data_IF_266453791681
#
_entry.id   IF_266453791681
#
_cell.length_a   1.000
_cell.length_b   1.000
_cell.length_c   1.000
_cell.angle_alpha   90.00
_cell.angle_beta   90.00
_cell.angle_gamma   90.00
#
_symmetry.space_group_name_H-M   'P 1'
#
loop_
_entity.id
_entity.type
_entity.pdbx_description
1 polymer ?
#
# COMPACT_ATOMS: atom_id res chain seq x y z
N UNK A 1 -7.55 11.57 -24.08
CA UNK A 1 -7.71 10.71 -23.52
C UNK A 1 -8.29 10.55 -22.17
N UNK A 2 -9.07 10.40 -21.49
CA UNK A 2 -9.54 10.75 -20.31
C UNK A 2 -9.23 10.10 -19.10
N UNK A 3 -8.24 10.62 -18.25
CA UNK A 3 -8.00 9.88 -17.37
C UNK A 3 -9.75 9.19 -16.33
N UNK A 4 -10.52 9.17 -16.56
CA UNK A 4 -11.86 9.42 -15.66
C UNK A 4 -12.83 8.27 -16.27
N UNK A 5 -12.22 7.18 -17.24
CA UNK A 5 -13.26 6.11 -17.61
C UNK A 5 -12.82 5.02 -16.68
N UNK A 6 -11.41 5.04 -15.61
CA UNK A 6 -11.15 3.84 -14.92
C UNK A 6 -12.40 3.98 -13.85
N UNK A 7 -12.78 4.73 -13.24
CA UNK A 7 -13.83 5.27 -12.22
C UNK A 7 -15.14 4.42 -12.59
N UNK A 8 -15.55 4.01 -13.76
CA UNK A 8 -16.73 3.57 -14.53
C UNK A 8 -17.34 1.48 -14.15
N UNK A 9 -16.47 1.48 -13.88
CA UNK A 9 -16.67 -0.42 -13.75
C UNK A 9 -17.21 -0.85 -12.69
N UNK A 10 -18.62 -0.85 -12.14
CA UNK A 10 -19.35 -0.68 -11.15
C UNK A 10 -20.20 -2.28 -11.58
N UNK A 11 -19.01 -3.50 -12.50
CA UNK A 11 -19.46 -4.42 -12.83
C UNK A 11 -18.34 -5.45 -11.54
N UNK A 12 -19.14 -6.14 -10.91
CA UNK A 12 -18.29 -7.22 -9.97
C UNK A 12 -17.35 -7.73 -10.96
N UNK A 13 -15.65 -7.23 -10.42
CA UNK A 13 -14.79 -8.03 -11.27
C UNK A 13 -14.25 -8.92 -11.81
N UNK A 14 -14.51 -9.70 -12.38
CA UNK A 14 -14.89 -11.23 -12.71
C UNK A 14 -12.94 -11.78 -13.23
N UNK A 15 -12.05 -10.39 -13.43
CA UNK A 15 -10.75 -10.77 -13.28
C UNK A 15 -9.73 -10.76 -12.06
N UNK A 16 -10.42 -10.42 -11.02
CA UNK A 16 -9.95 -9.87 -9.75
C UNK A 16 -8.92 -10.82 -9.31
N UNK A 17 -7.61 -10.71 -9.52
CA UNK A 17 -6.86 -11.71 -9.07
C UNK A 17 -6.57 -12.26 -7.61
N UNK A 18 -7.43 -11.62 -6.61
CA UNK A 18 -7.45 -10.92 -5.61
C UNK A 18 -8.87 -11.86 -5.61
N UNK A 19 -8.86 -12.78 -4.28
CA UNK A 19 -10.46 -13.43 -4.28
C UNK A 19 -10.86 -12.76 -3.15
N UNK A 20 -12.47 -12.44 -3.25
CA UNK A 20 -13.07 -11.80 -1.84
C UNK A 20 -12.95 -11.35 -0.51
N UNK A 21 -12.41 -13.19 0.01
CA UNK A 21 -12.29 -13.53 0.99
C UNK A 21 -10.68 -13.00 1.38
N UNK A 22 -9.72 -12.65 0.32
CA UNK A 22 -8.40 -11.63 1.25
C UNK A 22 -8.31 -10.10 0.47
N UNK A 23 -9.83 -10.17 0.21
CA UNK A 23 -10.09 -8.01 0.30
C UNK A 23 -9.66 -7.52 1.57
N UNK A 24 -8.85 -7.16 2.30
CA UNK A 24 -8.30 -6.17 3.29
C UNK A 24 -9.12 -5.04 3.53
N UNK A 25 -10.17 -4.63 4.55
CA UNK A 25 -10.84 -3.40 4.51
C UNK A 25 -10.07 -2.43 5.33
N UNK A 26 -8.55 -2.16 4.28
CA UNK A 26 -7.77 -0.75 4.17
C UNK A 26 -7.42 -0.74 6.23
N UNK A 27 -7.30 -2.26 6.94
CA UNK A 27 -7.24 -1.86 8.37
C UNK A 27 -5.72 -0.94 8.60
N UNK A 28 -5.84 -0.15 9.12
CA UNK A 28 -4.25 0.41 9.76
C UNK A 28 -4.43 0.04 10.79
N UNK A 29 -3.38 -1.43 10.37
CA UNK A 29 -2.46 -2.16 11.43
C UNK A 29 -1.06 -1.51 12.30
N UNK A 30 -0.86 -0.98 13.40
CA UNK A 30 -0.25 -0.20 13.87
C UNK A 30 1.59 -0.92 13.28
N UNK A 31 2.73 -0.46 13.21
CA UNK A 31 3.99 -0.88 13.06
C UNK A 31 4.36 -1.70 14.91
N UNK A 32 4.59 -2.45 14.74
CA UNK A 32 5.45 -3.00 16.17
C UNK A 32 6.85 -3.18 15.88
N UNK A 33 7.41 -2.52 17.06
CA UNK A 33 8.76 -2.66 16.73
C UNK A 33 9.87 -3.73 17.34
N UNK A 34 8.68 -4.05 18.24
CA UNK A 34 9.30 -5.59 18.48
C UNK A 34 9.35 -7.03 17.70
N UNK A 35 8.09 -6.65 16.64
CA UNK A 35 8.43 -7.79 15.59
C UNK A 35 8.88 -7.37 14.67
N UNK A 36 9.45 -6.41 13.90
CA UNK A 36 10.39 -6.21 12.92
C UNK A 36 11.37 -6.59 12.94
N UNK A 37 11.99 -7.32 11.67
CA UNK A 37 13.50 -7.78 11.62
C UNK A 37 14.44 -6.72 11.33
N UNK A 38 15.70 -6.81 10.62
CA UNK A 38 16.46 -5.92 10.57
C UNK A 38 16.19 -5.59 8.81
N UNK A 39 15.33 -5.88 8.00
CA UNK A 39 14.93 -5.41 6.73
C UNK A 39 14.11 -4.41 7.05
N UNK A 40 13.36 -4.78 7.71
CA UNK A 40 11.89 -3.96 8.08
C UNK A 40 12.72 -2.65 8.61
N UNK A 41 13.76 -2.73 9.39
CA UNK A 41 14.16 -1.62 10.11
C UNK A 41 15.02 -0.79 9.01
N UNK A 42 15.68 -1.47 8.64
CA UNK A 42 16.24 -0.76 7.29
C UNK A 42 15.78 0.32 6.14
N UNK A 43 14.18 -0.61 5.68
CA UNK A 43 13.65 -0.20 4.65
C UNK A 43 12.71 1.34 5.17
N UNK A 44 12.72 1.46 6.66
CA UNK A 44 12.30 2.16 7.26
C UNK A 44 12.96 3.93 7.38
N UNK A 45 14.57 3.32 7.59
CA UNK A 45 15.71 4.38 7.67
C UNK A 45 15.75 5.29 6.50
N UNK A 46 15.35 3.66 5.12
CA UNK A 46 15.68 4.49 3.88
C UNK A 46 14.65 5.29 3.17
N UNK A 47 13.30 4.98 4.13
CA UNK A 47 11.97 5.40 3.45
C UNK A 47 12.07 7.49 4.41
N UNK A 48 12.64 7.23 5.64
CA UNK A 48 13.15 8.51 6.10
C UNK A 48 13.79 9.49 5.29
N UNK A 49 14.85 8.88 4.78
CA UNK A 49 15.98 9.70 3.98
C UNK A 49 15.36 10.24 2.88
N UNK A 50 14.34 9.57 1.99
CA UNK A 50 13.71 9.86 1.08
C UNK A 50 12.99 11.10 1.15
N UNK A 51 12.22 11.19 2.48
CA UNK A 51 11.45 11.99 2.27
C UNK A 51 11.83 13.14 3.05
N UNK A 52 13.73 13.62 3.66
CA UNK A 52 13.93 14.20 3.78
C UNK A 52 14.88 15.16 2.72
N UNK A 53 15.31 14.29 1.37
CA UNK A 53 15.74 14.75 0.10
C UNK A 53 14.51 15.45 -0.65
N UNK A 54 13.25 14.95 -0.28
CA UNK A 54 11.95 15.25 -0.97
C UNK A 54 11.61 16.69 -0.69
N UNK A 55 11.73 17.10 0.85
CA UNK A 55 11.53 18.31 1.33
C UNK A 55 12.25 19.58 1.46
N UNK A 56 13.79 19.06 0.75
CA UNK A 56 14.70 19.82 0.19
C UNK A 56 14.24 20.27 -0.77
#
# INVERSE_FOLDING_TARGET
MGKDEHNKAKGKNSFAQTPKNQLTDHIDVEFSQALADEDDREAQERARDADKRVKD
#
